data_IF_240680145338
#
_entry.id   IF_240680145338
#
_cell.length_a   1.000
_cell.length_b   1.000
_cell.length_c   1.000
_cell.angle_alpha   90.00
_cell.angle_beta   90.00
_cell.angle_gamma   90.00
#
_symmetry.space_group_name_H-M   'P 1'
#
loop_
_entity.id
_entity.type
_entity.pdbx_description
1 polymer ?
#
# COMPACT_ATOMS: atom_id res chain seq x y z
N UNK A 1 2.64 -25.05 13.25
CA UNK A 1 2.41 -23.65 13.86
C UNK A 1 3.11 -22.40 12.68
N UNK A 2 2.21 -21.63 12.13
CA UNK A 2 2.66 -20.80 11.32
C UNK A 2 3.69 -19.71 12.17
N UNK A 3 4.95 -19.35 11.71
CA UNK A 3 6.01 -18.15 12.42
C UNK A 3 5.86 -17.43 11.16
N UNK A 4 5.63 -15.83 11.58
CA UNK A 4 5.51 -14.78 11.04
C UNK A 4 6.89 -13.75 10.96
N UNK A 5 7.90 -13.64 10.29
CA UNK A 5 8.95 -12.82 10.17
C UNK A 5 8.12 -11.40 9.61
N UNK A 6 8.27 -10.15 9.55
CA UNK A 6 7.61 -8.95 9.25
C UNK A 6 8.91 -8.50 9.42
N UNK A 7 9.28 -7.97 8.38
CA UNK A 7 10.09 -7.01 7.48
C UNK A 7 10.06 -5.64 7.45
N UNK A 8 10.47 -4.52 8.28
CA UNK A 8 10.06 -3.16 8.57
C UNK A 8 9.23 -2.68 9.59
N UNK A 9 10.11 -1.64 10.16
CA UNK A 9 9.51 -1.04 11.42
C UNK A 9 9.37 0.43 10.88
N UNK A 10 8.74 0.64 9.70
CA UNK A 10 7.79 2.35 9.75
C UNK A 10 6.73 2.19 10.16
N UNK A 11 5.78 3.17 10.03
CA UNK A 11 4.46 3.48 10.49
C UNK A 11 3.49 1.56 9.82
N UNK A 12 3.34 1.51 8.70
CA UNK A 12 2.91 0.56 8.34
C UNK A 12 3.28 -0.34 8.55
N UNK A 13 4.49 -0.74 9.38
CA UNK A 13 4.49 -1.85 10.31
C UNK A 13 4.28 -2.23 11.56
N UNK A 14 4.53 -0.80 11.95
CA UNK A 14 3.61 -0.77 13.42
C UNK A 14 2.48 -1.29 13.33
N UNK A 15 1.56 -0.70 12.56
CA UNK A 15 0.15 -0.89 12.42
C UNK A 15 0.03 -3.01 12.55
N UNK A 16 0.54 -2.94 11.16
CA UNK A 16 0.54 -4.63 10.96
C UNK A 16 0.83 -5.65 12.33
N UNK A 17 2.03 -5.25 13.08
CA UNK A 17 2.35 -5.96 14.18
C UNK A 17 1.35 -5.40 15.23
N UNK A 18 0.84 -4.49 15.30
CA UNK A 18 -0.40 -4.05 16.27
C UNK A 18 -1.51 -4.93 16.25
N UNK A 19 -1.70 -5.27 14.35
CA UNK A 19 -3.21 -6.10 14.58
C UNK A 19 -3.07 -7.41 14.54
N UNK A 20 -1.42 -7.78 13.70
CA UNK A 20 -1.16 -9.38 14.53
C UNK A 20 -1.49 -9.81 15.52
N UNK A 21 -0.58 -8.46 16.38
CA UNK A 21 -1.09 -9.14 17.93
C UNK A 21 -2.17 -9.20 18.53
N UNK A 22 -3.12 -8.58 18.19
CA UNK A 22 -4.90 -8.54 18.76
C UNK A 22 -5.17 -9.54 17.56
N UNK A 23 -4.29 -10.52 16.71
CA UNK A 23 -5.30 -11.66 16.26
C UNK A 23 -4.39 -12.58 16.65
N UNK A 24 -3.97 -12.95 18.03
CA UNK A 24 -2.99 -14.23 18.24
C UNK A 24 -3.36 -15.41 17.96
N UNK A 25 -4.61 -15.71 18.13
CA UNK A 25 -4.92 -17.22 17.87
C UNK A 25 -4.71 -17.62 15.99
N UNK A 26 -4.52 -16.52 14.97
CA UNK A 26 -3.90 -16.68 13.99
C UNK A 26 -1.90 -16.93 13.70
N UNK A 27 -2.13 -15.58 14.79
CA UNK A 27 -0.43 -14.93 14.96
C UNK A 27 0.41 -15.64 16.21
N UNK A 28 0.56 -16.92 16.31
CA UNK A 28 1.12 -17.51 17.65
C UNK A 28 2.88 -16.92 17.90
N UNK A 29 3.36 -16.90 16.62
CA UNK A 29 4.66 -16.51 16.85
C UNK A 29 5.47 -15.11 15.78
N UNK A 30 5.62 -13.87 16.72
CA UNK A 30 5.87 -13.19 15.63
C UNK A 30 7.05 -12.40 15.73
N UNK A 31 7.95 -12.18 14.72
CA UNK A 31 9.13 -11.60 14.84
C UNK A 31 9.37 -10.05 13.82
N UNK A 32 9.18 -9.13 14.20
CA UNK A 32 9.24 -7.97 13.93
C UNK A 32 11.12 -7.58 13.68
N UNK A 33 11.69 -7.68 12.10
CA UNK A 33 12.95 -7.11 12.34
C UNK A 33 13.05 -6.03 11.23
N UNK A 34 14.20 -4.78 11.41
CA UNK A 34 14.45 -4.01 10.06
C UNK A 34 15.84 -3.64 10.49
N UNK A 35 16.45 -2.84 9.62
CA UNK A 35 18.07 -1.92 9.87
C UNK A 35 18.18 -1.86 10.81
N UNK A 36 17.26 -1.34 11.43
CA UNK A 36 17.70 -0.13 12.79
C UNK A 36 16.54 -0.86 14.16
N UNK A 37 16.99 -2.17 15.25
CA UNK A 37 16.99 -3.03 15.48
C UNK A 37 15.90 -1.90 16.53
N UNK A 38 16.28 -0.90 17.46
CA UNK A 38 15.93 -0.04 18.08
C UNK A 38 14.13 0.51 18.07
N UNK A 39 14.06 0.68 16.87
CA UNK A 39 12.79 0.89 16.16
C UNK A 39 11.81 -0.53 16.18
N UNK A 40 12.27 -1.62 16.28
CA UNK A 40 11.70 -2.53 16.16
C UNK A 40 11.16 -2.98 17.85
N UNK A 41 12.09 -2.72 18.66
CA UNK A 41 12.43 -2.42 20.31
C UNK A 41 11.20 -1.75 20.59
N UNK A 42 10.67 -0.21 20.08
CA UNK A 42 9.76 0.56 20.23
C UNK A 42 8.68 0.42 19.95
N UNK A 43 8.46 -0.29 18.76
CA UNK A 43 7.50 -0.99 18.18
C UNK A 43 6.78 -2.48 19.27
N UNK A 44 7.66 -3.11 19.78
CA UNK A 44 7.55 -3.91 20.07
C UNK A 44 7.09 -3.48 21.76
N UNK A 45 7.63 -2.91 22.31
CA UNK A 45 6.69 -2.22 24.06
C UNK A 45 5.90 -1.71 23.51
N UNK A 46 5.81 -1.13 22.47
CA UNK A 46 4.25 -0.33 22.02
C UNK A 46 2.85 -1.32 22.17
N UNK A 47 2.85 -2.48 21.26
CA UNK A 47 2.25 -3.82 21.25
C UNK A 47 1.81 -3.89 22.54
N UNK A 48 3.42 -4.05 23.47
CA UNK A 48 2.83 -5.12 24.89
C UNK A 48 2.07 -4.32 25.35
N UNK A 49 2.03 -2.94 25.45
CA UNK A 49 1.53 -2.07 26.24
C UNK A 49 0.16 -2.02 25.79
N UNK A 50 -0.10 -2.28 24.65
CA UNK A 50 -1.56 -1.74 24.01
C UNK A 50 -2.35 -3.11 24.15
N UNK A 51 -1.55 -4.49 23.97
CA UNK A 51 -2.48 -5.91 23.31
C UNK A 51 -2.53 -6.34 24.25
N UNK A 52 -0.50 -6.62 25.79
CA UNK A 52 -0.27 -7.44 26.38
C UNK A 52 0.66 -8.86 25.69
N UNK A 53 0.64 -8.83 24.40
CA UNK A 53 1.50 -9.45 23.45
C UNK A 53 2.78 -8.72 23.51
N UNK A 54 3.81 -10.01 23.55
CA UNK A 54 5.10 -9.95 23.59
C UNK A 54 5.93 -10.15 22.35
N UNK A 55 6.70 -9.46 21.13
CA UNK A 55 7.12 -9.58 19.72
C UNK A 55 8.51 -9.62 19.75
N UNK A 56 8.88 -10.82 19.22
CA UNK A 56 10.36 -11.00 19.24
C UNK A 56 11.21 -9.87 18.41
N UNK A 57 11.93 -8.98 18.41
CA UNK A 57 12.91 -8.59 17.89
C UNK A 57 14.21 -8.84 16.95
N UNK A 58 14.61 -8.23 15.78
CA UNK A 58 15.97 -8.53 14.93
C UNK A 58 16.49 -7.72 14.20
N UNK A 59 17.78 -7.53 13.92
CA UNK A 59 18.49 -6.42 12.82
C UNK A 59 18.13 -7.37 11.72
N UNK A 60 18.27 -6.78 10.56
CA UNK A 60 18.69 -6.97 8.85
C UNK A 60 18.80 -6.35 8.05
N UNK A 61 19.54 -6.29 7.26
CA UNK A 61 19.98 -5.18 6.15
C UNK A 61 19.13 -6.44 4.71
N UNK A 62 18.07 -5.91 4.48
CA UNK A 62 17.05 -6.44 3.85
C UNK A 62 17.39 -6.47 2.40
N UNK A 63 18.81 -5.58 2.15
CA UNK A 63 19.18 -5.09 1.01
C UNK A 63 20.05 -6.89 0.28
N UNK A 64 20.70 -7.25 2.04
CA UNK A 64 21.27 -8.85 1.67
C UNK A 64 20.91 -9.84 2.06
N UNK A 65 20.32 -10.40 0.73
CA UNK A 65 19.37 -12.27 0.24
C UNK A 65 20.22 -12.91 1.35
N UNK A 66 21.64 -13.48 1.76
CA UNK A 66 22.12 -13.98 2.54
C UNK A 66 21.94 -13.59 4.09
N UNK A 67 21.82 -12.67 4.66
CA UNK A 67 21.38 -12.12 5.82
C UNK A 67 20.29 -12.37 6.18
N UNK A 68 19.26 -11.95 5.28
CA UNK A 68 17.97 -11.97 5.25
C UNK A 68 17.32 -13.71 5.38
N UNK A 69 18.04 -14.44 4.57
CA UNK A 69 17.54 -15.70 4.40
C UNK A 69 18.56 -16.59 5.70
N UNK A 70 19.46 -16.12 6.20
CA UNK A 70 20.14 -16.70 7.76
C UNK A 70 18.96 -16.53 8.81
N UNK A 71 18.57 -15.44 8.94
CA UNK A 71 17.28 -15.03 9.76
C UNK A 71 16.47 -15.59 9.57
N UNK A 72 15.52 -15.87 8.63
CA UNK A 72 14.28 -16.62 7.79
C UNK A 72 14.47 -17.85 8.59
N UNK A 73 15.85 -18.44 8.35
CA UNK A 73 16.45 -19.70 9.04
C UNK A 73 16.48 -19.82 10.32
N UNK A 74 17.07 -18.58 11.34
CA UNK A 74 17.28 -18.90 12.57
C UNK A 74 16.06 -18.57 13.27
N UNK A 75 15.18 -17.76 12.83
CA UNK A 75 13.26 -17.83 13.50
C UNK A 75 12.64 -19.47 13.13
N UNK A 76 13.28 -20.15 11.93
CA UNK A 76 12.18 -20.85 11.36
C UNK A 76 10.61 -20.22 10.72
N UNK A 77 10.97 -18.86 10.27
CA UNK A 77 9.71 -18.47 9.54
C UNK A 77 9.21 -18.91 8.24
N UNK A 78 7.88 -19.57 7.90
CA UNK A 78 7.02 -20.18 7.69
C UNK A 78 6.46 -19.06 6.53
N UNK A 79 6.72 -17.52 6.92
CA UNK A 79 5.71 -16.45 6.11
C UNK A 79 6.41 -15.37 6.42
N UNK A 80 7.20 -14.42 5.51
CA UNK A 80 7.33 -13.29 5.24
C UNK A 80 6.58 -12.09 5.04
N UNK A 81 6.49 -10.90 5.60
CA UNK A 81 5.25 -9.93 5.48
C UNK A 81 6.52 -8.89 5.23
N UNK A 82 7.10 -8.92 4.31
CA UNK A 82 7.76 -7.77 3.63
C UNK A 82 7.04 -6.13 4.09
N UNK A 83 7.33 -5.48 4.90
CA UNK A 83 6.67 -3.84 5.00
C UNK A 83 7.99 -3.02 5.26
N UNK A 84 9.01 -2.95 4.40
CA UNK A 84 9.90 -2.29 3.93
C UNK A 84 9.66 -1.67 3.23
N UNK A 85 10.88 -0.95 2.34
CA UNK A 85 10.80 -0.27 1.41
C UNK A 85 10.80 -0.89 0.15
N UNK A 86 10.02 -0.36 -1.40
CA UNK A 86 10.16 -1.53 -2.71
C UNK A 86 11.17 -1.76 -3.31
N UNK A 87 12.44 -1.27 -2.35
CA UNK A 87 14.00 -1.47 -3.03
C UNK A 87 14.36 -2.89 -2.65
N UNK A 88 13.84 -3.78 -1.38
CA UNK A 88 14.11 -4.54 -0.84
C UNK A 88 13.19 -5.71 -1.49
N UNK A 89 11.98 -5.88 -2.69
CA UNK A 89 11.36 -6.77 -2.97
C UNK A 89 11.99 -8.09 -3.31
N UNK A 90 12.72 -7.75 -4.52
CA UNK A 90 13.69 -8.79 -5.03
C UNK A 90 14.27 -9.71 -4.02
N UNK A 91 15.04 -8.76 -3.51
CA UNK A 91 16.22 -9.56 -2.25
C UNK A 91 15.34 -10.23 -1.35
N UNK A 92 14.31 -9.99 -0.95
CA UNK A 92 13.58 -10.32 0.16
C UNK A 92 12.36 -11.98 -0.44
N UNK A 93 12.17 -11.59 -1.74
CA UNK A 93 11.42 -12.65 -2.42
C UNK A 93 12.64 -13.95 -2.67
N UNK A 94 13.74 -13.47 -3.10
CA UNK A 94 15.06 -14.20 -3.45
C UNK A 94 14.87 -15.15 -2.21
N UNK A 95 15.29 -14.83 -0.86
CA UNK A 95 15.45 -15.08 0.36
C UNK A 95 14.56 -16.20 1.17
N UNK A 96 13.14 -15.42 0.29
CA UNK A 96 11.93 -16.52 0.79
C UNK A 96 12.38 -17.54 -0.18
N UNK A 97 12.70 -17.58 -1.38
CA UNK A 97 12.25 -18.94 -2.43
C UNK A 97 13.51 -19.37 -1.76
N UNK A 98 14.80 -19.14 -1.53
CA UNK A 98 15.69 -19.93 -0.97
C UNK A 98 15.51 -20.75 0.54
N UNK A 99 14.77 -19.91 1.04
CA UNK A 99 14.09 -20.86 2.61
C UNK A 99 12.80 -21.67 2.97
N UNK A 100 12.33 -21.44 1.79
CA UNK A 100 10.97 -22.47 1.42
C UNK A 100 9.89 -21.09 2.32
N UNK A 101 9.99 -19.72 2.72
CA UNK A 101 9.18 -19.14 3.22
C UNK A 101 8.19 -18.82 2.14
N UNK A 102 6.78 -18.46 2.27
CA UNK A 102 6.01 -17.47 1.98
C UNK A 102 5.80 -15.91 1.53
N UNK A 103 6.11 -15.12 0.56
CA UNK A 103 6.13 -14.11 0.88
C UNK A 103 4.82 -13.18 0.64
N UNK A 104 4.81 -11.82 1.11
CA UNK A 104 4.13 -10.99 1.13
C UNK A 104 4.53 -9.42 1.32
N UNK A 105 3.91 -8.98 0.35
CA UNK A 105 4.34 -6.88 0.64
C UNK A 105 3.03 -6.49 0.21
N UNK A 106 3.36 -5.12 0.04
CA UNK A 106 2.35 -3.85 0.00
C UNK A 106 2.74 -2.66 -0.67
N UNK A 107 3.69 -3.03 -1.58
CA UNK A 107 3.91 -2.20 -3.05
C UNK A 107 4.66 -3.27 -3.43
N UNK A 108 4.75 -2.79 -5.23
CA UNK A 108 5.94 -3.73 -5.82
C UNK A 108 6.79 -2.78 -6.09
N UNK A 109 8.17 -3.57 -6.89
CA UNK A 109 9.28 -3.46 -6.79
C UNK A 109 9.49 -1.97 -7.44
N UNK A 110 10.52 -1.22 -7.21
CA UNK A 110 11.24 0.05 -7.58
C UNK A 110 12.67 -0.33 -7.96
N UNK A 111 13.34 -0.13 -9.04
CA UNK A 111 15.29 0.22 -8.81
C UNK A 111 15.33 1.44 -8.34
N UNK A 112 16.55 1.53 -7.25
CA UNK A 112 16.79 2.35 -6.67
C UNK A 112 17.56 3.80 -7.84
N UNK A 113 17.57 3.19 -8.70
CA UNK A 113 18.59 4.27 -9.72
C UNK A 113 17.44 4.34 -11.03
N UNK A 114 15.66 4.15 -11.05
CA UNK A 114 15.20 4.45 -12.02
C UNK A 114 13.73 4.98 -11.17
N UNK A 115 13.45 5.95 -11.34
CA UNK A 115 11.85 6.41 -10.75
C UNK A 115 10.72 5.68 -11.42
N UNK A 116 10.37 4.71 -11.64
CA UNK A 116 9.40 3.81 -12.53
C UNK A 116 9.62 2.17 -11.36
N UNK A 117 7.91 1.77 -11.11
CA UNK A 117 7.66 1.10 -10.33
C UNK A 117 6.41 -0.20 -11.33
N UNK A 118 7.09 -1.09 -11.64
CA UNK A 118 5.94 -2.25 -12.20
C UNK A 118 6.00 -3.37 -11.69
N UNK A 119 5.09 -4.21 -12.25
CA UNK A 119 4.80 -5.81 -11.50
C UNK A 119 5.60 -6.97 -12.25
N UNK A 120 6.19 -6.43 -13.52
CA UNK A 120 6.98 -7.26 -14.11
C UNK A 120 7.66 -8.12 -13.50
N UNK A 121 8.90 -7.25 -12.69
CA UNK A 121 9.93 -8.06 -11.84
C UNK A 121 9.68 -9.42 -11.12
N UNK A 122 8.72 -8.74 -10.78
CA UNK A 122 7.85 -10.16 -9.38
C UNK A 122 7.28 -10.84 -10.16
N UNK A 123 6.68 -10.31 -11.18
CA UNK A 123 5.49 -11.74 -11.87
C UNK A 123 6.70 -12.57 -12.67
N UNK A 124 7.75 -12.23 -12.77
CA UNK A 124 9.24 -12.98 -13.60
C UNK A 124 9.53 -14.18 -12.05
N UNK A 125 8.75 -14.34 -10.96
CA UNK A 125 8.77 -15.31 -9.96
C UNK A 125 8.15 -16.17 -9.94
N UNK A 126 7.14 -16.61 -10.83
CA UNK A 126 5.78 -17.26 -11.14
C UNK A 126 5.96 -18.44 -11.09
N UNK A 127 7.10 -19.00 -12.08
CA UNK A 127 7.28 -20.49 -12.17
C UNK A 127 8.35 -20.83 -11.05
N UNK A 128 9.11 -19.96 -10.38
CA UNK A 128 9.81 -20.40 -9.12
C UNK A 128 9.72 -20.59 -8.11
N UNK A 129 8.52 -19.67 -7.83
CA UNK A 129 7.33 -19.75 -6.20
C UNK A 129 6.89 -21.14 -6.77
N UNK A 130 6.15 -21.45 -7.94
CA UNK A 130 5.43 -21.83 -8.00
C UNK A 130 5.79 -24.00 -8.02
N UNK A 131 7.14 -23.83 -8.85
CA UNK A 131 7.95 -25.41 -8.55
C UNK A 131 8.61 -25.37 -7.57
N UNK A 132 8.76 -24.49 -6.15
CA UNK A 132 9.18 -24.34 -4.97
C UNK A 132 7.73 -24.63 -3.88
N UNK A 133 6.38 -25.15 -4.33
CA UNK A 133 5.37 -24.85 -3.87
C UNK A 133 4.70 -23.66 -2.86
N UNK A 134 5.01 -22.44 -3.29
CA UNK A 134 5.23 -21.44 -2.21
C UNK A 134 4.14 -20.43 -3.21
N UNK A 135 3.71 -20.12 -2.22
CA UNK A 135 2.65 -18.43 -2.67
C UNK A 135 3.58 -17.15 -2.48
N UNK A 136 3.20 -16.14 -3.39
CA UNK A 136 3.38 -14.86 -3.13
C UNK A 136 2.56 -13.70 -3.26
N UNK A 137 2.20 -13.36 -2.16
CA UNK A 137 0.51 -12.26 -2.42
C UNK A 137 1.66 -10.90 -2.64
N UNK A 138 1.05 -10.03 -3.81
CA UNK A 138 1.59 -8.87 -3.85
C UNK A 138 0.54 -7.54 -3.79
N UNK A 139 1.20 -6.59 -3.42
CA UNK A 139 -0.04 -5.28 -3.27
C UNK A 139 -0.78 -5.65 -2.26
N UNK A 140 -0.71 -6.20 -0.78
CA UNK A 140 -1.41 -6.60 0.32
C UNK A 140 -1.54 -5.20 1.23
N UNK A 141 -1.96 -3.70 0.49
CA UNK A 141 -2.18 -2.86 1.05
C UNK A 141 -3.81 -2.15 0.78
N UNK A 142 -3.98 -1.07 0.88
CA UNK A 142 -5.12 -0.39 0.90
C UNK A 142 -5.20 -0.42 -0.90
N UNK A 143 -4.25 0.55 -1.28
CA UNK A 143 -4.22 0.70 -2.75
C UNK A 143 -2.63 1.00 -3.36
N UNK A 144 -2.21 -0.25 -4.01
CA UNK A 144 -2.96 -1.17 -4.12
C UNK A 144 -3.42 -2.30 -2.91
N UNK A 145 -4.18 -2.93 -3.24
CA UNK A 145 -5.01 -3.88 -2.27
C UNK A 145 -6.33 -3.78 -1.94
N UNK A 146 -6.52 -3.53 -1.05
CA UNK A 146 -8.29 -2.99 -1.20
C UNK A 146 -8.86 -2.99 -2.16
N UNK A 147 -8.20 -1.78 -2.92
CA UNK A 147 -9.15 -1.55 -4.17
C UNK A 147 -9.40 -2.77 -5.62
N UNK A 148 -7.96 -3.51 -5.10
CA UNK A 148 -8.33 -4.69 -5.61
C UNK A 148 -9.44 -5.61 -5.68
N UNK A 149 -9.85 -5.67 -4.08
CA UNK A 149 -10.60 -6.77 -3.65
C UNK A 149 -12.12 -6.15 -3.74
N UNK A 150 -11.72 -4.34 -3.59
CA UNK A 150 -13.43 -3.96 -4.01
C UNK A 150 -13.83 -3.90 -5.66
N UNK A 151 -12.88 -3.81 -6.46
CA UNK A 151 -12.91 -4.13 -7.59
C UNK A 151 -13.71 -5.80 -8.11
N UNK A 152 -13.33 -6.30 -7.36
CA UNK A 152 -13.29 -8.16 -7.53
C UNK A 152 -14.81 -8.49 -6.95
N UNK A 153 -15.09 -7.77 -5.52
CA UNK A 153 -15.93 -7.88 -4.71
C UNK A 153 -17.16 -7.54 -5.79
N UNK A 154 -16.88 -6.15 -6.30
CA UNK A 154 -17.94 -5.48 -7.29
C UNK A 154 -18.67 -6.24 -8.25
N UNK A 155 -16.94 -6.69 -9.22
CA UNK A 155 -17.38 -7.63 -10.27
C UNK A 155 -18.14 -9.01 -10.10
N UNK A 156 -17.78 -9.85 -8.87
CA UNK A 156 -18.22 -10.97 -8.51
C UNK A 156 -19.95 -10.71 -8.61
N UNK A 157 -19.99 -9.64 -6.83
CA UNK A 157 -21.81 -9.93 -6.93
C UNK A 157 -22.77 -9.11 -7.17
N UNK A 158 -22.32 -7.80 -8.25
CA UNK A 158 -22.57 -6.94 -8.53
C UNK A 158 -22.79 -6.62 -10.40
N UNK A 159 -21.90 -6.90 -10.82
CA UNK A 159 -21.16 -6.81 -12.50
C UNK A 159 -21.58 -7.92 -13.29
N UNK A 160 -21.89 -8.26 -14.48
CA UNK A 160 -21.70 -9.30 -15.34
C UNK A 160 -20.57 -8.89 -16.00
N UNK A 161 -20.17 -7.57 -16.14
CA UNK A 161 -18.85 -6.85 -16.72
C UNK A 161 -18.64 -5.59 -16.23
N UNK A 162 -17.82 -5.22 -16.04
CA UNK A 162 -17.08 -3.69 -15.34
C UNK A 162 -16.44 -3.14 -16.67
N UNK A 163 -16.88 -2.00 -17.43
CA UNK A 163 -16.40 -1.33 -18.55
C UNK A 163 -15.33 -0.07 -18.04
N UNK A 164 -15.70 0.69 -16.81
CA UNK A 164 -14.76 1.47 -16.69
C UNK A 164 -14.70 1.61 -14.72
N UNK A 165 -13.54 1.73 -14.48
CA UNK A 165 -12.94 1.42 -13.63
C UNK A 165 -12.22 3.21 -12.82
N UNK A 166 -12.58 3.83 -11.70
CA UNK A 166 -11.98 4.72 -11.21
C UNK A 166 -11.56 4.67 -10.00
N UNK A 167 -10.60 5.16 -9.52
CA UNK A 167 -9.89 4.23 -8.19
C UNK A 167 -10.08 5.82 -7.49
N UNK A 168 -10.54 6.12 -6.39
CA UNK A 168 -9.99 7.60 -5.81
C UNK A 168 -9.28 7.53 -4.28
N UNK A 169 -8.49 7.99 -3.98
CA UNK A 169 -7.79 8.32 -2.92
C UNK A 169 -7.81 9.91 -2.36
N UNK A 170 -9.02 9.74 -1.33
CA UNK A 170 -8.92 11.18 -0.45
C UNK A 170 -8.37 11.02 0.63
N UNK A 171 -7.10 11.81 1.46
CA UNK A 171 -6.80 12.20 2.76
C UNK A 171 -7.24 13.32 3.05
N UNK A 172 -8.35 13.78 3.63
CA UNK A 172 -8.68 15.04 4.26
C UNK A 172 -7.99 15.43 5.56
N UNK A 173 -7.00 14.57 6.08
CA UNK A 173 -6.31 15.01 7.13
C UNK A 173 -5.53 16.38 7.12
N UNK A 174 -5.14 16.82 8.34
CA UNK A 174 -4.53 18.05 8.99
C UNK A 174 -3.61 17.82 10.03
N UNK A 175 -2.32 17.92 9.38
CA UNK A 175 -1.52 17.64 10.16
C UNK A 175 -1.02 18.80 11.56
N UNK A 176 -0.98 19.88 10.89
CA UNK A 176 -0.84 21.26 11.21
C UNK A 176 0.59 21.66 10.86
N UNK A 177 1.49 21.20 9.79
CA UNK A 177 2.78 21.48 9.48
C UNK A 177 1.79 22.59 8.37
N UNK A 178 3.18 23.12 7.65
CA UNK A 178 3.26 23.72 6.23
C UNK A 178 3.42 22.88 5.03
N UNK A 179 4.02 21.75 5.34
CA UNK A 179 4.34 20.52 4.04
C UNK A 179 4.74 19.54 4.96
N UNK A 180 4.31 18.32 4.62
CA UNK A 180 5.12 17.15 5.32
C UNK A 180 4.26 15.88 4.60
N UNK A 181 5.32 14.76 4.40
CA UNK A 181 4.72 13.37 3.72
C UNK A 181 3.98 12.59 4.45
N UNK A 182 2.71 11.65 4.44
CA UNK A 182 2.47 10.64 4.78
C UNK A 182 2.84 9.57 5.11
N UNK A 183 4.08 9.35 3.97
CA UNK A 183 5.35 8.30 4.35
C UNK A 183 6.88 8.83 3.56
N UNK A 184 7.09 8.06 2.92
CA UNK A 184 8.78 8.26 2.87
C UNK A 184 8.85 9.57 2.02
N UNK A 185 9.44 10.47 1.73
CA UNK A 185 9.05 11.50 1.27
C UNK A 185 9.86 11.27 -0.18
N UNK A 186 11.05 10.51 -0.12
CA UNK A 186 11.40 10.50 -1.70
C UNK A 186 10.97 9.88 -2.48
N UNK A 187 9.74 8.87 -2.14
CA UNK A 187 8.58 7.89 -2.89
C UNK A 187 7.74 9.10 -3.25
N UNK A 188 7.22 9.80 -2.15
CA UNK A 188 5.89 10.10 -2.21
C UNK A 188 6.26 11.93 -3.36
N UNK A 189 7.07 12.06 -3.46
CA UNK A 189 7.66 13.34 -4.33
C UNK A 189 7.67 13.06 -5.70
N UNK A 190 8.52 11.20 -5.96
CA UNK A 190 8.98 10.93 -6.99
C UNK A 190 7.27 10.46 -7.92
N UNK A 191 6.49 10.02 -6.84
CA UNK A 191 5.02 9.37 -7.27
C UNK A 191 4.54 10.94 -8.20
N UNK A 192 4.35 11.83 -7.17
CA UNK A 192 3.54 12.82 -7.48
C UNK A 192 3.98 13.70 -8.31
N UNK A 193 5.46 13.45 -8.88
CA UNK A 193 6.03 14.56 -10.00
C UNK A 193 6.14 13.35 -11.17
N UNK A 194 6.13 12.59 -11.25
CA UNK A 194 5.82 11.25 -12.32
C UNK A 194 4.83 11.50 -13.34
N UNK A 195 5.14 11.07 -14.47
CA UNK A 195 4.02 11.37 -15.56
C UNK A 195 2.88 9.95 -15.34
N UNK A 196 2.02 10.42 -14.90
CA UNK A 196 0.59 10.03 -14.99
C UNK A 196 0.34 9.27 -16.04
N UNK A 197 -0.18 8.25 -15.76
CA UNK A 197 -0.58 7.00 -16.46
C UNK A 197 -1.98 6.43 -16.24
N UNK A 198 -2.86 6.33 -17.59
CA UNK A 198 -4.09 5.73 -17.15
C UNK A 198 -3.76 4.31 -18.03
N UNK A 199 -4.73 3.56 -17.75
CA UNK A 199 -5.07 2.07 -19.25
C UNK A 199 -6.30 2.70 -19.94
N UNK A 200 -6.78 2.64 -20.91
CA UNK A 200 -7.64 2.69 -21.84
C UNK A 200 -7.67 2.22 -23.24
N UNK A 201 -8.53 1.57 -23.39
CA UNK A 201 -8.83 0.33 -25.41
C UNK A 201 -7.99 0.42 -25.35
N UNK A 202 -7.00 -0.52 -24.66
CA UNK A 202 -6.05 -1.54 -24.81
C UNK A 202 -4.66 -0.97 -24.86
N UNK A 203 -4.40 0.49 -24.13
CA UNK A 203 -3.16 0.78 -24.22
C UNK A 203 -3.01 2.38 -23.19
N UNK A 204 -1.78 1.90 -22.49
CA UNK A 204 -1.60 3.50 -21.55
C UNK A 204 -1.48 4.52 -22.43
N UNK A 205 -2.05 5.58 -21.80
CA UNK A 205 -2.33 7.29 -21.68
C UNK A 205 -1.56 7.92 -20.80
N UNK A 206 -0.70 9.01 -21.60
CA UNK A 206 0.08 9.18 -20.81
C UNK A 206 -0.22 10.65 -21.02
N UNK A 207 -0.15 11.47 -19.49
CA UNK A 207 -0.41 12.64 -19.00
C UNK A 207 0.52 13.34 -18.42
N UNK A 208 0.92 14.22 -18.88
CA UNK A 208 1.88 15.53 -17.96
C UNK A 208 1.82 15.35 -16.15
N UNK A 209 2.58 15.30 -15.67
CA UNK A 209 2.31 15.38 -14.26
C UNK A 209 1.57 16.42 -13.33
N UNK A 210 0.29 16.53 -12.58
CA UNK A 210 -0.42 17.02 -12.57
C UNK A 210 -1.31 17.88 -13.17
N UNK A 211 -1.51 17.94 -13.92
CA UNK A 211 -1.82 18.65 -15.41
C UNK A 211 -4.02 18.07 -15.43
N UNK A 212 -4.07 17.29 -15.04
CA UNK A 212 -5.37 16.76 -14.98
C UNK A 212 -6.16 16.92 -13.72
N UNK A 213 -7.19 17.73 -13.55
CA UNK A 213 -7.43 17.54 -11.67
C UNK A 213 -9.39 17.86 -11.90
N UNK A 214 -10.13 17.12 -11.40
CA UNK A 214 -11.17 17.36 -10.82
C UNK A 214 -11.84 17.72 -9.07
N UNK A 215 -12.54 17.77 -9.26
CA UNK A 215 -13.41 18.43 -7.81
C UNK A 215 -14.33 16.94 -7.41
N UNK A 216 -14.52 16.69 -6.39
CA UNK A 216 -15.22 15.32 -6.10
C UNK A 216 -15.46 15.64 -4.45
N UNK A 217 -16.85 15.16 -4.42
CA UNK A 217 -17.40 15.54 -2.92
C UNK A 217 -17.34 14.14 -1.98
N UNK A 218 -16.29 13.67 -1.31
CA UNK A 218 -16.18 12.60 -0.61
C UNK A 218 -16.95 12.53 0.74
N UNK A 219 -17.64 11.69 0.77
CA UNK A 219 -18.49 11.53 2.44
C UNK A 219 -17.44 11.36 3.15
N UNK A 220 -17.96 12.17 4.36
CA UNK A 220 -17.31 12.54 5.40
C UNK A 220 -16.21 13.72 5.54
N UNK A 221 -15.59 13.73 4.46
CA UNK A 221 -14.57 14.55 4.03
C UNK A 221 -14.88 15.88 3.43
N UNK A 222 -15.81 15.78 2.58
CA UNK A 222 -16.73 17.33 1.66
C UNK A 222 -15.20 17.18 0.63
N UNK A 223 -15.87 18.21 -0.23
CA UNK A 223 -15.57 18.77 -1.47
C UNK A 223 -13.58 18.59 -1.86
N UNK A 224 -12.94 17.81 -2.05
CA UNK A 224 -11.47 18.42 -2.61
C UNK A 224 -11.32 18.05 -4.33
N UNK A 225 -10.52 18.54 -4.44
CA UNK A 225 -9.40 18.59 -5.45
C UNK A 225 -8.77 17.53 -6.11
N UNK A 226 -9.05 16.65 -6.78
CA UNK A 226 -8.01 15.54 -7.22
C UNK A 226 -7.19 15.32 -8.97
N UNK A 227 -6.32 14.34 -8.75
CA UNK A 227 -5.51 14.84 -9.82
C UNK A 227 -5.55 13.35 -10.47
N UNK A 228 -5.42 13.07 -11.66
CA UNK A 228 -5.18 11.62 -12.25
C UNK A 228 -3.37 11.76 -12.11
N UNK A 229 -3.05 10.67 -11.93
CA UNK A 229 -1.83 9.83 -11.64
C UNK A 229 -1.78 8.33 -11.94
N UNK A 230 -0.57 8.59 -12.45
CA UNK A 230 -0.23 6.55 -12.19
C UNK A 230 -0.47 5.87 -10.90
N UNK A 231 -0.78 4.54 -11.39
CA UNK A 231 -0.99 3.72 -9.33
C UNK A 231 -0.50 2.46 -10.17
N UNK A 232 -0.06 1.61 -9.33
CA UNK A 232 0.50 0.22 -9.43
C UNK A 232 -0.48 -0.96 -9.79
N UNK A 233 -1.95 -0.49 -9.14
CA UNK A 233 -2.74 -1.58 -9.12
C UNK A 233 -3.50 -1.40 -10.63
N UNK A 234 -3.20 -0.54 -11.16
CA UNK A 234 -4.11 -0.22 -12.86
C UNK A 234 -3.36 -1.54 -13.46
N UNK A 235 -2.22 -1.83 -13.42
CA UNK A 235 -0.96 -2.93 -14.05
C UNK A 235 -1.39 -4.37 -13.77
N UNK A 236 -2.14 -4.32 -12.22
CA UNK A 236 -2.46 -5.68 -12.48
C UNK A 236 -4.36 -5.85 -12.80
N UNK A 237 -4.78 -4.76 -12.54
CA UNK A 237 -6.45 -5.07 -12.41
C UNK A 237 -6.27 -5.32 -14.23
N UNK A 238 -5.46 -4.07 -15.63
CA UNK A 238 -5.67 -4.50 -16.52
C UNK A 238 -5.53 -5.46 -17.17
N UNK A 239 -4.46 -6.45 -16.43
CA UNK A 239 -4.10 -7.73 -16.55
C UNK A 239 -4.87 -8.98 -16.22
N UNK A 240 -5.37 -9.06 -15.08
CA UNK A 240 -6.45 -10.28 -14.27
C UNK A 240 -7.78 -9.80 -14.50
N UNK A 241 -8.38 -8.59 -15.03
CA UNK A 241 -9.90 -8.18 -15.27
C UNK A 241 -9.47 -7.08 -16.85
N UNK A 242 -9.14 -8.55 -17.83
CA UNK A 242 -9.19 -7.63 -19.12
C UNK A 242 -10.32 -7.05 -20.02
N UNK A 243 -11.35 -7.26 -19.76
CA UNK A 243 -12.56 -6.72 -19.94
C UNK A 243 -12.23 -5.27 -19.35
N UNK A 244 -12.44 -4.66 -18.77
CA UNK A 244 -12.08 -3.25 -18.58
C UNK A 244 -11.38 -2.52 -19.27
N UNK A 245 -12.05 -1.84 -19.83
CA UNK A 245 -11.28 -0.91 -20.92
C UNK A 245 -10.94 0.62 -20.33
N UNK A 246 -11.28 0.96 -19.29
CA UNK A 246 -10.79 2.30 -18.73
C UNK A 246 -10.44 2.38 -17.53
N UNK A 247 -9.34 2.31 -16.86
CA UNK A 247 -9.03 2.40 -15.41
C UNK A 247 -7.65 3.63 -15.22
N UNK A 248 -8.81 4.52 -14.08
CA UNK A 248 -7.78 5.83 -14.10
C UNK A 248 -7.53 5.37 -12.39
N UNK A 249 -6.68 6.17 -11.38
CA UNK A 249 -6.44 6.63 -10.08
C UNK A 249 -6.58 8.09 -9.95
N UNK A 250 -7.07 8.40 -8.92
CA UNK A 250 -7.02 9.80 -8.67
C UNK A 250 -6.73 10.33 -7.08
N UNK A 251 -5.85 10.72 -7.12
CA UNK A 251 -5.62 11.23 -5.70
C UNK A 251 -5.70 12.87 -4.80
N UNK A 252 -6.05 12.93 -4.03
CA UNK A 252 -6.16 14.52 -3.85
C UNK A 252 -5.06 15.22 -3.27
N UNK A 253 -5.26 16.47 -3.44
CA UNK A 253 -3.91 16.96 -3.11
C UNK A 253 -4.60 18.74 -2.58
N UNK A 254 -4.57 19.10 -1.69
CA UNK A 254 -4.39 20.74 -1.11
C UNK A 254 -3.84 21.73 -2.12
N UNK A 255 -4.37 23.11 -2.76
CA UNK A 255 -3.84 23.82 -3.42
C UNK A 255 -2.20 24.47 -2.66
N UNK A 256 -2.28 24.47 -0.68
CA UNK A 256 -1.26 24.82 0.13
C UNK A 256 0.10 23.36 -0.71
N UNK A 257 -0.48 22.26 -0.73
CA UNK A 257 0.28 21.02 -1.22
C UNK A 257 1.10 20.98 -2.28
N UNK A 258 0.34 21.55 -3.54
CA UNK A 258 0.59 21.65 -4.87
C UNK A 258 2.10 22.93 -5.09
N UNK A 259 1.45 23.89 -4.23
CA UNK A 259 2.44 24.94 -3.85
C UNK A 259 3.45 25.29 -3.32
N UNK A 260 3.70 24.26 -2.48
CA UNK A 260 5.25 24.01 -1.63
C UNK A 260 6.19 23.01 -2.90
N UNK A 261 5.35 21.78 -2.96
CA UNK A 261 5.77 21.10 -4.14
C UNK A 261 6.49 21.79 -5.27
N UNK A 262 5.95 22.24 -6.36
CA UNK A 262 6.10 23.18 -7.43
C UNK A 262 7.27 24.58 -6.60
N UNK A 263 7.52 25.16 -5.58
CA UNK A 263 8.62 25.18 -5.32
C UNK A 263 10.03 24.70 -4.69
N UNK A 264 9.61 23.65 -4.28
CA UNK A 264 10.78 22.23 -3.96
C UNK A 264 11.43 22.10 -5.29
N UNK A 265 10.82 22.30 -6.43
CA UNK A 265 11.31 21.42 -7.60
C UNK A 265 11.95 22.08 -8.61
N UNK A 266 11.37 24.07 -8.19
CA UNK A 266 11.89 24.97 -8.89
C UNK A 266 13.32 25.17 -8.59
N UNK A 267 13.65 25.08 -7.21
CA UNK A 267 15.01 24.99 -6.65
C UNK A 267 15.76 24.28 -6.64
N UNK A 268 14.75 22.96 -7.15
CA UNK A 268 16.10 21.44 -6.83
C UNK A 268 15.95 20.65 -6.36
N UNK A 269 15.20 20.92 -5.16
CA UNK A 269 15.08 20.24 -4.13
C UNK A 269 14.54 18.86 -4.05
N UNK A 270 13.65 18.65 -4.70
CA UNK A 270 13.55 17.09 -5.55
C UNK A 270 14.46 15.99 -6.66
N UNK A 271 15.53 16.51 -6.80
CA UNK A 271 16.81 15.72 -7.53
C UNK A 271 17.30 14.69 -7.18
N UNK A 272 17.52 13.61 -7.89
CA UNK A 272 17.86 12.56 -7.00
C UNK A 272 20.01 12.40 -7.50
N UNK A 273 19.93 13.04 -8.63
CA UNK A 273 21.37 13.16 -9.18
C UNK A 273 21.70 14.23 -7.74
N UNK A 274 23.06 13.76 -7.73
CA UNK A 274 24.10 13.89 -6.68
C UNK A 274 24.51 15.29 -7.11
N UNK A 275 24.67 16.84 -6.36
CA UNK A 275 25.15 18.26 -6.49
C UNK A 275 26.54 18.03 -5.63
N UNK A 276 27.85 19.15 -5.64
CA UNK A 276 29.02 19.45 -4.75
C UNK A 276 28.31 20.33 -4.19
N UNK A 277 28.44 20.24 -2.47
CA UNK A 277 28.47 21.34 -1.55
C UNK A 277 29.50 21.36 -0.19
N UNK A 278 30.55 21.70 -1.04
CA UNK A 278 31.89 22.67 0.25
C UNK A 278 32.80 20.91 0.19
N UNK A 279 32.84 20.32 -1.15
CA UNK A 279 33.51 19.59 -0.99
C UNK A 279 33.11 17.60 -1.24
N UNK A 280 31.73 17.99 -0.74
CA UNK A 280 30.84 16.68 -0.53
C UNK A 280 29.83 16.56 -1.71
N UNK A 281 29.31 15.29 -2.03
CA UNK A 281 27.90 15.36 -2.63
C UNK A 281 27.31 14.70 -1.86
N UNK A 282 26.07 15.62 -2.33
CA UNK A 282 24.82 15.23 -1.37
C UNK A 282 23.61 15.29 -2.51
N UNK A 283 22.73 14.63 -1.90
CA UNK A 283 22.08 14.13 -3.37
C UNK A 283 20.52 15.43 -2.34
N UNK A 284 19.88 15.95 -3.74
CA UNK A 284 19.09 17.13 -2.92
C UNK A 284 17.94 16.49 -2.34
N UNK A 285 17.28 15.44 -2.82
CA UNK A 285 16.11 14.74 -2.04
C UNK A 285 16.22 14.10 -1.08
N UNK A 286 17.41 13.38 -0.44
CA UNK A 286 18.17 12.44 0.24
C UNK A 286 18.07 14.16 1.69
N UNK A 287 18.52 15.13 1.11
CA UNK A 287 18.65 15.99 2.42
C UNK A 287 17.27 16.74 2.86
N UNK A 288 16.68 17.01 1.64
CA UNK A 288 15.20 17.31 2.13
C UNK A 288 14.39 16.63 2.97
N UNK A 289 14.52 15.00 2.98
CA UNK A 289 13.73 14.16 3.32
C UNK A 289 14.67 14.51 5.13
N UNK A 290 15.74 14.76 5.21
CA UNK A 290 16.04 15.32 6.67
C UNK A 290 15.73 16.11 7.35
N UNK A 291 14.92 17.16 6.55
CA UNK A 291 14.70 18.34 7.27
C UNK A 291 13.22 18.37 7.81
N UNK A 292 12.20 17.36 6.45
CA UNK A 292 10.97 17.47 6.82
C UNK A 292 10.90 16.69 8.28
N UNK A 293 9.32 17.33 8.62
CA UNK A 293 8.83 16.16 9.85
C UNK A 293 8.72 14.27 9.61
N UNK A 294 9.10 13.65 10.58
CA UNK A 294 9.47 12.30 10.44
C UNK A 294 7.74 12.17 10.23
N UNK A 295 7.35 11.41 9.16
CA UNK A 295 6.13 10.59 8.88
C UNK A 295 5.49 10.00 10.65
N UNK A 296 6.40 9.08 11.19
CA UNK A 296 6.01 8.66 11.84
C UNK A 296 5.44 9.57 13.27
N UNK A 297 6.09 10.67 13.62
CA UNK A 297 5.51 12.07 14.60
C UNK A 297 4.58 12.67 14.49
N UNK A 298 3.54 12.41 13.28
CA UNK A 298 2.47 12.82 12.42
C UNK A 298 1.26 12.74 13.01
N UNK A 299 0.95 11.48 13.60
CA UNK A 299 -0.02 10.98 13.68
C UNK A 299 -0.66 11.22 14.94
N UNK A 300 -0.15 11.98 16.28
CA UNK A 300 -0.41 12.69 17.31
C UNK A 300 -1.33 13.66 17.17
N UNK A 301 -0.47 14.63 15.80
CA UNK A 301 -1.14 16.00 15.42
C UNK A 301 -2.21 16.11 14.69
N UNK A 302 -2.25 14.63 13.78
CA UNK A 302 -3.09 14.83 12.70
C UNK A 302 -4.72 14.46 13.11
N UNK A 303 -5.32 15.17 12.48
CA UNK A 303 -7.14 15.53 12.39
C UNK A 303 -7.39 15.29 11.17
N UNK A 304 -8.82 14.75 11.52
CA UNK A 304 -10.09 14.73 9.94
C UNK A 304 -10.32 13.36 9.69
N UNK A 305 -10.44 12.21 8.67
CA UNK A 305 -10.70 11.21 7.44
C UNK A 305 -9.98 11.45 6.63
N UNK A 306 -9.85 9.90 5.97
CA UNK A 306 -9.48 9.59 5.19
C UNK A 306 -11.01 8.99 4.05
N UNK A 307 -10.67 9.05 2.59
CA UNK A 307 -12.21 8.15 1.85
C UNK A 307 -11.60 7.57 0.78
N UNK A 308 -11.32 6.36 0.87
CA UNK A 308 -10.26 5.49 -0.32
C UNK A 308 -11.61 4.42 -0.93
N UNK A 309 -11.59 3.95 -2.10
CA UNK A 309 -12.47 3.64 -2.67
C UNK A 309 -12.76 3.85 -4.19
N UNK A 310 -13.40 2.66 -5.03
CA UNK A 310 -13.71 2.65 -6.99
C UNK A 310 -15.15 2.62 -7.03
N UNK A 311 -15.07 3.34 -7.63
CA UNK A 311 -16.18 3.73 -8.73
C UNK A 311 -16.41 2.80 -10.02
N UNK A 312 -16.96 1.95 -10.16
CA UNK A 312 -17.05 0.82 -11.08
C UNK A 312 -18.36 1.24 -12.06
N UNK A 313 -18.32 1.17 -13.15
CA UNK A 313 -19.22 1.36 -14.51
C UNK A 313 -19.35 0.43 -15.11
N UNK A 314 -20.66 -0.32 -15.21
CA UNK A 314 -21.04 -1.36 -16.43
C UNK A 314 -22.52 -2.27 -16.62
N UNK A 315 -22.34 -3.15 -17.13
CA UNK A 315 -23.40 -4.32 -16.92
C UNK A 315 -23.71 -4.86 -15.85
N UNK A 316 -24.27 -4.68 -14.76
CA UNK A 316 -25.37 -5.21 -13.76
C UNK A 316 -25.97 -6.88 -14.28
N UNK A 317 -25.72 -7.56 -13.00
CA UNK A 317 -25.86 -8.68 -13.36
C UNK A 317 -27.59 -9.13 -13.55
N UNK A 318 -28.36 -8.13 -13.11
CA UNK A 318 -29.82 -7.43 -13.55
C UNK A 318 -30.31 -7.19 -15.11
N UNK A 319 -29.41 -7.54 -15.89
CA UNK A 319 -29.50 -6.43 -16.95
C UNK A 319 -29.20 -5.07 -17.12
N UNK A 320 -28.61 -4.19 -16.37
CA UNK A 320 -29.26 -2.97 -16.80
C UNK A 320 -27.30 -2.32 -16.18
N UNK A 321 -27.37 -1.21 -16.87
CA UNK A 321 -25.85 -0.14 -16.84
C UNK A 321 -26.14 0.14 -14.81
N UNK A 322 -24.71 0.26 -14.90
CA UNK A 322 -25.21 0.32 -13.01
C UNK A 322 -24.14 1.26 -13.05
N UNK A 323 -23.34 1.69 -11.86
CA UNK A 323 -22.47 2.61 -11.16
C UNK A 323 -22.67 2.45 -9.82
N UNK A 324 -21.44 1.95 -9.27
CA UNK A 324 -21.29 1.64 -7.78
C UNK A 324 -19.90 2.35 -7.10
N UNK A 325 -20.24 3.00 -5.90
CA UNK A 325 -18.76 3.53 -5.07
C UNK A 325 -18.74 2.50 -4.22
N UNK A 326 -17.99 2.06 -4.16
CA UNK A 326 -17.18 1.13 -2.98
C UNK A 326 -16.40 1.94 -2.31
N UNK A 327 -16.37 1.89 -1.13
CA UNK A 327 -15.00 2.55 -0.12
C UNK A 327 -15.45 2.42 1.03
N UNK A 328 -14.38 3.08 1.74
CA UNK A 328 -13.53 3.30 2.95
C UNK A 328 -13.75 4.46 3.72
N UNK A 329 -14.23 4.90 4.86
CA UNK A 329 -13.68 5.75 5.55
C UNK A 329 -13.15 5.16 6.78
N UNK A 330 -11.95 6.39 6.82
CA UNK A 330 -11.16 5.80 8.06
C UNK A 330 -10.66 7.28 9.12
N UNK A 331 -10.82 7.52 10.19
CA UNK A 331 -10.77 8.53 10.76
C UNK A 331 -9.13 8.38 11.44
N UNK A 332 -8.33 9.84 11.64
CA UNK A 332 -6.76 9.47 12.19
C UNK A 332 -6.78 9.59 13.36
N UNK A 333 -7.86 10.16 14.25
CA UNK A 333 -7.36 10.45 15.62
C UNK A 333 -7.65 8.91 16.33
N UNK A 334 -9.24 8.09 15.35
CA UNK A 334 -9.40 6.49 15.80
C UNK A 334 -8.26 5.66 15.56
N UNK A 335 -7.57 5.62 14.36
CA UNK A 335 -7.02 5.18 14.37
C UNK A 335 -5.38 5.04 15.04
N UNK A 336 -5.09 6.37 15.63
CA UNK A 336 -4.00 6.75 16.51
C UNK A 336 -4.25 6.22 17.55
N UNK A 337 -5.76 6.10 18.30
CA UNK A 337 -5.95 6.03 19.25
C UNK A 337 -5.95 4.34 19.98
N UNK A 338 -6.07 3.68 18.48
CA UNK A 338 -6.08 2.04 18.44
C UNK A 338 -4.51 1.61 18.74
N UNK A 339 -3.82 2.20 17.27
CA UNK A 339 -2.41 1.40 16.97
C UNK A 339 -1.27 2.67 17.34
N UNK A 340 -1.66 4.03 17.42
CA UNK A 340 -0.51 5.15 17.63
C UNK A 340 -0.16 5.49 16.43
N UNK A 341 -0.61 4.95 15.34
CA UNK A 341 -0.51 5.33 14.19
C UNK A 341 -1.77 6.28 13.17
N UNK A 342 -0.96 6.95 12.27
CA UNK A 342 -2.22 7.76 11.38
C UNK A 342 -2.97 6.96 10.75
N UNK A 343 -4.02 7.40 9.84
CA UNK A 343 -4.86 7.03 8.98
C UNK A 343 -4.29 5.97 7.72
N UNK A 344 -3.39 6.89 7.29
CA UNK A 344 -2.81 6.30 5.95
C UNK A 344 -1.78 5.10 6.36
N UNK A 345 -1.10 4.97 7.50
CA UNK A 345 -0.23 3.67 7.88
C UNK A 345 -1.15 2.82 8.32
N UNK A 346 -2.30 3.17 8.93
CA UNK A 346 -3.35 2.19 9.09
C UNK A 346 -4.56 1.64 7.85
N UNK A 347 -4.63 2.52 6.72
CA UNK A 347 -5.65 1.69 6.17
C UNK A 347 -4.30 1.13 5.49
N UNK A 348 -3.00 1.17 5.30
CA UNK A 348 -1.93 -0.11 4.84
C UNK A 348 -1.80 -1.53 5.65
N UNK A 349 -1.74 -0.75 6.59
CA UNK A 349 -1.35 -2.28 7.41
C UNK A 349 -2.13 -2.87 8.39
N UNK A 350 -3.45 -2.86 8.04
CA UNK A 350 -4.78 -3.07 8.40
C UNK A 350 -4.91 -4.76 7.33
N UNK A 351 -4.88 -4.02 6.03
CA UNK A 351 -4.90 -5.50 5.12
C UNK A 351 -3.95 -6.66 4.97
N UNK A 352 -2.22 -5.52 5.23
CA UNK A 352 -1.30 -6.53 5.23
C UNK A 352 -1.53 -7.70 6.38
N UNK A 353 -1.88 -7.03 7.48
CA UNK A 353 -2.31 -7.92 8.65
C UNK A 353 -3.24 -8.83 7.75
N UNK A 354 -4.60 -9.05 7.16
CA UNK A 354 -5.36 -9.30 6.89
C UNK A 354 -4.53 -10.09 5.71
N UNK A 355 -3.99 -9.84 4.51
CA UNK A 355 -3.36 -11.15 3.69
C UNK A 355 -2.21 -11.65 4.34
N UNK A 356 -1.98 -11.52 5.12
CA UNK A 356 -1.52 -12.52 6.12
C UNK A 356 -2.23 -13.36 6.85
N UNK A 357 -2.68 -12.88 6.70
CA UNK A 357 -4.10 -13.93 8.07
C UNK A 357 -4.43 -14.94 6.73
N UNK A 358 -5.10 -14.68 5.82
CA UNK A 358 -5.70 -15.81 4.38
C UNK A 358 -4.44 -16.26 4.31
N UNK A 359 -3.12 -15.68 4.14
CA UNK A 359 -1.95 -17.14 3.81
C UNK A 359 -1.78 -17.43 5.09
N UNK A 360 -2.19 -17.64 6.38
CA UNK A 360 -1.64 -18.29 7.75
C UNK A 360 -2.53 -19.18 7.37
N UNK A 361 -3.80 -18.61 7.55
CA UNK A 361 -4.75 -19.31 7.70
C UNK A 361 -5.31 -20.74 6.63
N UNK A 362 -4.40 -20.55 6.08
CA UNK A 362 -4.70 -21.01 3.91
C UNK A 362 -6.05 -20.87 3.26
N UNK A 363 -6.90 -19.58 3.95
CA UNK A 363 -8.04 -19.43 3.34
C UNK A 363 -7.56 -18.90 1.74
N UNK A 364 -6.64 -18.26 1.74
CA UNK A 364 -5.93 -17.88 0.49
C UNK A 364 -4.63 -18.72 0.39
N UNK A 365 -4.80 -19.78 -0.49
CA UNK A 365 -3.82 -20.96 -1.14
C UNK A 365 -3.54 -20.62 -2.77
N UNK A 366 -2.39 -21.43 -2.91
CA UNK A 366 -1.62 -21.60 -4.52
C UNK A 366 -0.25 -21.59 -4.60
N UNK A 367 0.23 -21.95 -5.44
CA UNK A 367 1.73 -21.83 -5.86
C UNK A 367 1.75 -20.62 -6.99
N UNK A 368 2.68 -20.44 -6.52
CA UNK A 368 2.84 -18.93 -7.88
C UNK A 368 2.86 -17.43 -6.56
N UNK A 369 2.95 -16.42 -7.58
CA UNK A 369 2.70 -15.46 -7.53
C UNK A 369 1.13 -14.55 -7.51
N UNK A 370 0.76 -13.77 -7.21
CA UNK A 370 -0.88 -13.32 -7.29
C UNK A 370 -0.79 -12.29 -7.04
N UNK A 371 -1.42 -11.02 -7.81
CA UNK A 371 -2.21 -9.91 -6.93
C UNK A 371 -3.56 -10.48 -6.52
N UNK A 372 -3.57 -9.24 -5.55
CA UNK A 372 -5.05 -9.53 -4.40
C UNK A 372 -6.06 -10.01 -5.34
N UNK A 373 -6.95 -9.36 -6.57
CA UNK A 373 -7.53 -9.64 -7.43
C UNK A 373 -7.94 -11.10 -7.96
N UNK A 374 -6.76 -11.93 -8.13
CA UNK A 374 -6.92 -13.12 -8.30
C UNK A 374 -7.36 -14.06 -6.98
N UNK A 375 -7.16 -13.77 -5.94
CA UNK A 375 -8.18 -14.34 -4.72
C UNK A 375 -9.50 -14.02 -4.28
N UNK A 376 -10.69 -15.26 -3.24
CA UNK A 376 -11.94 -15.18 -3.43
C UNK A 376 -11.95 -13.62 -2.56
N UNK A 377 -12.68 -12.27 -2.99
CA UNK A 377 -12.49 -11.29 -2.45
C UNK A 377 -13.48 -11.21 -0.67
N UNK A 378 -14.59 -12.43 -0.52
CA UNK A 378 -15.15 -12.58 0.52
C UNK A 378 -14.61 -12.59 1.53
N UNK A 379 -13.83 -13.46 1.87
CA UNK A 379 -13.18 -13.76 3.39
C UNK A 379 -12.42 -12.16 3.39
N UNK A 380 -11.97 -11.63 2.90
CA UNK A 380 -10.67 -10.59 2.72
C UNK A 380 -12.09 -9.01 3.52
N UNK A 381 -12.96 -8.97 2.76
CA UNK A 381 -14.06 -8.12 3.22
C UNK A 381 -14.95 -8.07 4.26
N UNK A 382 -14.84 -9.53 4.79
CA UNK A 382 -15.50 -10.23 6.17
C UNK A 382 -14.21 -9.64 7.07
N UNK A 383 -13.36 -9.41 6.84
CA UNK A 383 -11.90 -9.23 8.16
C UNK A 383 -11.99 -7.56 8.05
N UNK A 384 -12.26 -7.03 6.93
CA UNK A 384 -12.10 -5.76 6.93
C UNK A 384 -12.86 -4.55 7.51
N UNK A 385 -14.23 -5.26 8.08
CA UNK A 385 -15.46 -5.06 8.99
C UNK A 385 -14.61 -5.40 9.96
N UNK A 386 -14.71 -6.28 10.16
CA UNK A 386 -13.92 -6.88 11.72
C UNK A 386 -12.85 -6.25 12.37
N UNK A 387 -11.67 -5.45 11.47
CA UNK A 387 -10.61 -5.13 12.32
C UNK A 387 -10.62 -3.71 11.83
N UNK A 388 -11.72 -2.61 11.57
CA UNK A 388 -11.32 -1.41 11.94
C UNK A 388 -11.39 -0.41 10.25
N UNK A 389 -11.59 -1.48 9.23
CA UNK A 389 -12.15 -1.08 7.98
C UNK A 389 -13.04 -1.00 7.50
N UNK A 390 -14.34 -0.36 7.81
CA UNK A 390 -15.56 -1.23 7.51
C UNK A 390 -15.77 -0.43 6.29
N UNK A 391 -16.79 -0.94 5.43
CA UNK A 391 -16.95 -0.25 3.96
C UNK A 391 -18.24 -0.21 3.68
N UNK A 392 -18.47 0.72 2.75
CA UNK A 392 -19.46 1.25 2.35
C UNK A 392 -20.14 0.72 0.58
N UNK A 393 -20.93 0.32 0.08
CA UNK A 393 -21.64 0.56 -0.99
C UNK A 393 -22.67 1.66 -1.57
N UNK A 394 -22.72 2.60 -2.64
CA UNK A 394 -23.41 3.08 -2.75
C UNK A 394 -23.57 3.25 -4.57
N UNK A 395 -24.91 3.20 -4.88
CA UNK A 395 -25.34 3.48 -6.43
C UNK A 395 -25.22 4.70 -6.72
N UNK A 396 -24.40 4.86 -7.65
CA UNK A 396 -24.83 6.23 -8.14
C UNK A 396 -25.54 6.47 -9.40
N UNK A 397 -26.08 8.00 -10.20
CA UNK A 397 -26.87 8.50 -10.44
C UNK A 397 -26.22 8.32 -12.35
N UNK A 398 -24.57 7.52 -12.24
CA UNK A 398 -24.22 7.31 -13.47
C UNK A 398 -22.95 7.54 -13.46
N UNK A 399 -21.92 7.27 -14.34
CA UNK A 399 -20.50 7.24 -14.57
C UNK A 399 -20.36 8.56 -14.25
N UNK A 400 -18.92 8.88 -13.58
CA UNK A 400 -18.19 10.26 -13.57
C UNK A 400 -18.04 10.68 -15.09
N UNK A 401 -18.68 12.11 -15.32
CA UNK A 401 -18.30 12.93 -16.53
C UNK A 401 -17.41 13.12 -16.85
N UNK A 402 -16.14 13.08 -16.35
CA UNK A 402 -14.96 13.26 -16.61
C UNK A 402 -13.97 12.48 -17.21
#
# INVERSE_FOLDING_TARGET
MSKVLVIGAGGVGSVAVHKMAMNADIFPDITLASRRKFKCDAIADSVKTRTGVTIKTAEVDADNIEATAALIREIGATHVVNLALPYQDLTIMEACLSTGAHYMDTANYEPRDEAKFEYHWQWAYQDRFKDAGLMALLGSGFDPGVTSVFTTWLRKHHFDRIDTLDILDCNGGDHGQHFATNFNPEINIREVTAVARHWENGDWVETPPMSVKQQFDFEAVGPKTMYLMYHEEIESLKTHLPEIQRIRFWMTFGEAYITHLNVLQNVGMTRIDPVMYEGREIVPLQFLKAVLPEPSSLGETTKGKTNIGVIATGLGKDGKEKTLYLYNICDHEDAYAETGNQAVSYTTGVPAMIGAAMMVTGTWNGDGVFNMEQMDPDPFMDMLNKHGLPWQVKELDGPLTF
#
